data_IF_425880882952
#
_entry.id   IF_425880882952
#
_cell.length_a   1.000
_cell.length_b   1.000
_cell.length_c   1.000
_cell.angle_alpha   90.00
_cell.angle_beta   90.00
_cell.angle_gamma   90.00
#
_symmetry.space_group_name_H-M   'P 1'
#
loop_
_entity.id
_entity.type
_entity.pdbx_description
1 polymer ?
#
# COMPACT_ATOMS: atom_id res chain seq x y z
N UNK A 1 -8.40 9.49 1.87
CA UNK A 1 -6.70 8.99 3.32
C UNK A 1 -5.62 9.91 3.12
N UNK A 2 -5.03 10.06 4.25
CA UNK A 2 -3.55 10.39 4.25
C UNK A 2 -2.08 9.78 3.95
N UNK A 3 -1.55 9.97 2.98
CA UNK A 3 -0.43 9.23 2.58
C UNK A 3 0.30 9.76 2.74
N UNK A 4 2.19 9.08 2.61
CA UNK A 4 2.90 9.59 3.22
C UNK A 4 3.62 10.80 2.43
N UNK A 5 3.46 10.57 0.87
CA UNK A 5 3.34 11.59 0.01
C UNK A 5 2.85 12.97 0.35
N UNK A 6 1.92 13.02 0.73
CA UNK A 6 0.93 14.10 1.29
C UNK A 6 1.89 15.13 2.11
N UNK A 7 2.56 14.20 3.38
CA UNK A 7 3.56 14.99 4.13
C UNK A 7 4.69 15.49 3.50
N UNK A 8 5.23 15.03 2.78
CA UNK A 8 6.58 14.92 1.59
C UNK A 8 6.39 16.56 0.87
N UNK A 9 5.01 16.30 0.12
CA UNK A 9 4.37 17.36 -0.63
C UNK A 9 4.16 18.72 0.07
N UNK A 10 3.72 18.31 1.50
CA UNK A 10 3.63 20.08 2.40
C UNK A 10 5.10 20.08 3.11
N UNK A 11 6.09 19.42 2.81
CA UNK A 11 7.30 19.96 3.19
C UNK A 11 8.93 20.22 1.51
N UNK A 12 8.04 20.48 0.68
CA UNK A 12 8.08 20.47 -0.45
C UNK A 12 9.52 19.41 -1.19
N UNK A 13 9.15 18.13 -0.41
CA UNK A 13 9.95 17.35 -0.80
C UNK A 13 9.13 16.01 -1.93
N UNK A 14 8.46 16.39 -2.41
CA UNK A 14 7.50 15.21 -3.50
C UNK A 14 6.67 16.39 -3.86
N UNK A 15 7.41 17.29 -5.16
CA UNK A 15 6.28 17.91 -5.68
C UNK A 15 5.10 17.37 -7.01
N UNK A 16 4.14 17.68 -6.80
CA UNK A 16 3.09 17.57 -7.96
C UNK A 16 3.39 17.16 -9.06
N UNK A 17 3.21 16.47 -9.88
CA UNK A 17 3.78 16.09 -11.33
C UNK A 17 2.94 17.72 -12.03
N UNK A 18 3.78 17.97 -13.30
CA UNK A 18 3.25 19.01 -14.19
C UNK A 18 1.62 19.62 -14.29
N UNK A 19 1.50 20.21 -14.06
CA UNK A 19 -0.09 20.56 -14.58
C UNK A 19 -1.33 20.36 -13.76
N UNK A 20 -0.38 19.26 -12.48
CA UNK A 20 -1.54 18.94 -11.05
C UNK A 20 -1.48 20.09 -10.39
N UNK A 21 -2.19 20.21 -9.35
CA UNK A 21 -3.25 21.30 -8.36
C UNK A 21 -1.69 21.09 -7.25
N UNK A 22 -1.51 22.22 -6.70
CA UNK A 22 -0.71 22.11 -5.31
C UNK A 22 -1.63 21.77 -3.98
N UNK A 23 -2.88 21.71 -4.02
CA UNK A 23 -3.62 21.00 -3.46
C UNK A 23 -3.88 19.28 -2.69
N UNK A 24 -3.24 19.23 -1.84
CA UNK A 24 -2.72 17.79 -1.72
C UNK A 24 -4.02 16.27 -1.49
N UNK A 25 -3.43 15.46 -1.64
CA UNK A 25 -4.67 14.32 -1.45
C UNK A 25 -4.17 13.36 -2.36
N UNK A 26 -4.10 12.28 -2.41
CA UNK A 26 -3.70 11.81 -3.64
C UNK A 26 -5.44 10.06 -3.41
N UNK A 27 -5.99 10.40 -2.84
CA UNK A 27 -7.02 9.13 -2.79
C UNK A 27 -8.41 10.06 -2.25
N UNK A 28 -9.59 9.65 -2.75
CA UNK A 28 -10.45 10.29 -2.17
C UNK A 28 -11.60 8.63 -1.82
N UNK A 29 -12.65 9.28 -1.06
CA UNK A 29 -13.73 8.37 -1.03
C UNK A 29 -14.85 9.25 -0.56
N UNK A 30 -16.12 9.28 -1.97
CA UNK A 30 -17.75 9.86 -1.45
C UNK A 30 -18.38 9.48 -2.17
N UNK A 31 -19.22 10.32 -2.80
CA UNK A 31 -20.47 10.17 -3.94
C UNK A 31 -20.31 11.16 -5.05
N UNK A 32 -20.71 10.19 -6.32
CA UNK A 32 -20.67 11.32 -7.20
C UNK A 32 -21.51 12.46 -7.55
N UNK A 33 -21.10 13.20 -7.41
CA UNK A 33 -21.81 15.01 -7.45
C UNK A 33 -22.14 15.17 -8.99
N UNK A 34 -21.47 14.67 -10.01
CA UNK A 34 -22.13 15.14 -11.34
C UNK A 34 -21.26 13.84 -12.19
N UNK A 35 -21.63 13.96 -13.45
CA UNK A 35 -21.34 13.07 -14.69
C UNK A 35 -20.20 13.45 -15.15
N UNK A 36 -19.64 13.27 -16.06
CA UNK A 36 -19.27 14.15 -17.23
C UNK A 36 -19.57 13.60 -18.80
N UNK A 37 -19.83 14.68 -19.59
CA UNK A 37 -19.99 13.74 -20.96
C UNK A 37 -19.47 12.83 -21.59
N UNK A 38 -19.80 11.36 -22.55
CA UNK A 38 -19.54 9.81 -22.25
C UNK A 38 -18.51 9.42 -22.07
N UNK A 39 -19.18 9.42 -20.32
CA UNK A 39 -18.73 8.44 -19.11
C UNK A 39 -20.19 7.63 -19.11
N UNK A 40 -20.18 6.58 -18.96
CA UNK A 40 -20.87 5.49 -18.68
C UNK A 40 -20.53 4.61 -17.35
N UNK A 41 -21.79 3.91 -16.47
CA UNK A 41 -21.82 3.51 -15.52
C UNK A 41 -21.43 3.84 -14.32
N UNK A 42 -21.51 5.13 -14.46
CA UNK A 42 -21.84 6.20 -13.18
C UNK A 42 -23.18 7.26 -13.05
N UNK A 43 -23.28 7.27 -12.13
CA UNK A 43 -24.37 8.12 -12.06
C UNK A 43 -24.68 9.13 -10.41
N UNK A 44 -24.95 10.11 -10.19
CA UNK A 44 -25.61 11.31 -9.30
C UNK A 44 -25.62 10.74 -8.13
N UNK A 45 -24.98 10.72 -6.54
CA UNK A 45 -25.45 9.81 -5.67
C UNK A 45 -24.39 8.07 -5.54
N UNK A 46 -24.05 7.92 -6.51
CA UNK A 46 -23.15 6.60 -6.13
C UNK A 46 -21.74 6.60 -5.56
N UNK A 47 -21.96 5.73 -4.95
CA UNK A 47 -20.75 5.97 -4.08
C UNK A 47 -19.23 5.15 -4.66
N UNK A 48 -18.42 6.30 -4.33
CA UNK A 48 -16.71 5.52 -5.00
C UNK A 48 -15.71 6.17 -4.19
N UNK A 49 -14.45 5.69 -4.68
CA UNK A 49 -13.61 5.92 -4.64
C UNK A 49 -12.81 6.17 -5.72
N UNK A 50 -11.53 7.06 -5.32
CA UNK A 50 -10.61 7.58 -6.40
C UNK A 50 -9.52 7.84 -6.21
N UNK A 51 -8.31 7.13 -7.19
CA UNK A 51 -6.85 7.57 -6.92
C UNK A 51 -6.68 9.16 -7.86
N UNK A 52 -5.93 10.09 -7.19
CA UNK A 52 -5.36 11.26 -7.68
C UNK A 52 -4.52 11.26 -7.61
N UNK A 53 -3.92 12.27 -8.68
CA UNK A 53 -2.38 12.86 -9.09
C UNK A 53 -2.47 13.99 -8.30
N UNK A 54 -3.58 14.39 -7.27
CA UNK A 54 -3.74 15.09 -6.33
C UNK A 54 -4.94 16.03 -6.46
N UNK A 55 -5.21 17.22 -5.33
CA UNK A 55 -6.27 17.60 -5.29
C UNK A 55 -7.03 16.98 -4.47
N UNK A 56 -7.50 15.65 -3.53
CA UNK A 56 -8.12 14.99 -3.18
C UNK A 56 -8.51 16.12 -1.12
N UNK A 57 -8.06 16.62 -0.93
CA UNK A 57 -8.22 17.15 0.27
C UNK A 57 -9.03 18.50 -0.07
N UNK A 58 -10.16 18.02 -0.69
CA UNK A 58 -11.20 18.86 -1.11
C UNK A 58 -12.66 18.30 -0.95
N UNK A 59 -13.74 19.59 -0.81
CA UNK A 59 -14.92 18.74 -0.54
C UNK A 59 -15.62 18.53 -1.82
N UNK A 60 -14.79 18.80 -2.87
CA UNK A 60 -15.35 18.06 -4.41
C UNK A 60 -13.89 17.88 -5.13
N UNK A 61 -13.97 17.11 -6.03
CA UNK A 61 -12.86 17.02 -6.54
C UNK A 61 -12.90 16.45 -7.83
N UNK A 62 -12.70 16.79 -9.45
CA UNK A 62 -12.91 16.01 -10.63
C UNK A 62 -11.68 15.28 -10.93
N UNK A 63 -12.63 13.90 -11.33
CA UNK A 63 -11.78 12.84 -11.34
C UNK A 63 -11.85 11.94 -12.93
N UNK A 64 -10.87 11.65 -13.17
CA UNK A 64 -11.19 10.90 -14.46
C UNK A 64 -12.03 9.58 -14.36
N UNK A 65 -12.67 9.35 -15.20
CA UNK A 65 -13.60 8.00 -14.70
C UNK A 65 -13.12 6.65 -14.81
N UNK A 66 -11.87 6.94 -15.50
CA UNK A 66 -10.83 5.19 -15.72
C UNK A 66 -10.38 5.17 -14.22
N UNK A 67 -10.11 6.31 -13.17
CA UNK A 67 -9.54 6.00 -12.12
C UNK A 67 -10.58 6.03 -11.06
N UNK A 68 -11.76 5.84 -11.19
CA UNK A 68 -13.01 5.82 -10.15
C UNK A 68 -13.56 4.50 -10.31
N UNK A 69 -13.41 3.76 -8.96
CA UNK A 69 -13.65 2.79 -8.95
C UNK A 69 -15.18 2.57 -7.58
N UNK A 70 -15.55 1.24 -7.47
CA UNK A 70 -16.64 1.21 -6.41
C UNK A 70 -16.01 0.79 -5.03
N UNK A 71 -16.23 1.20 -3.82
CA UNK A 71 -15.83 0.78 -2.83
C UNK A 71 -16.10 -0.53 -2.61
N UNK A 72 -15.24 -1.74 -1.69
CA UNK A 72 -15.70 -2.88 -1.68
C UNK A 72 -16.94 -2.86 -0.97
N UNK A 73 -17.89 -3.87 -1.27
CA UNK A 73 -18.76 -4.82 -0.67
C UNK A 73 -18.75 -4.33 1.18
N UNK A 74 -19.97 -3.82 1.28
CA UNK A 74 -20.15 -3.74 2.95
C UNK A 74 -18.97 -2.92 3.64
N UNK A 75 -18.40 -2.04 3.06
CA UNK A 75 -17.10 -1.41 3.42
C UNK A 75 -17.51 0.38 3.31
N UNK A 76 -17.28 1.39 4.66
CA UNK A 76 -18.35 2.20 4.55
C UNK A 76 -17.07 3.24 3.93
N UNK A 77 -17.49 4.18 3.94
CA UNK A 77 -16.66 5.39 2.67
C UNK A 77 -15.64 5.73 4.03
N UNK A 78 -15.66 6.00 4.97
CA UNK A 78 -14.74 6.68 5.54
C UNK A 78 -13.82 5.77 5.69
N UNK A 79 -13.27 4.37 5.68
CA UNK A 79 -12.61 3.57 6.04
C UNK A 79 -12.26 2.98 4.70
N UNK A 80 -13.13 3.09 3.61
CA UNK A 80 -12.38 3.40 2.10
C UNK A 80 -11.62 4.67 1.26
N UNK A 81 -11.80 6.02 2.20
CA UNK A 81 -10.92 6.83 2.15
C UNK A 81 -9.22 6.62 1.87
N UNK A 82 -9.10 5.44 3.16
CA UNK A 82 -7.57 4.91 2.69
C UNK A 82 -6.98 3.81 2.28
N UNK A 83 -7.85 3.40 1.23
CA UNK A 83 -7.80 2.12 0.45
C UNK A 83 -6.88 2.19 -0.33
N UNK A 84 -7.18 3.15 -1.56
CA UNK A 84 -6.94 3.10 -2.81
C UNK A 84 -5.39 3.10 -3.58
N UNK A 85 -5.24 4.28 -2.80
CA UNK A 85 -3.67 4.61 -2.86
C UNK A 85 -2.55 3.36 -2.66
N UNK A 86 -2.71 2.76 -1.00
CA UNK A 86 -2.20 1.41 -0.78
C UNK A 86 -2.21 0.47 -1.47
N UNK A 87 -3.42 0.46 -1.69
CA UNK A 87 -4.04 -1.30 -3.00
C UNK A 87 -3.30 -0.57 -4.30
N UNK A 88 -3.53 -0.18 -5.22
CA UNK A 88 -2.80 0.42 -6.19
C UNK A 88 -1.23 0.20 -6.10
N UNK A 89 -1.07 1.22 -5.44
CA UNK A 89 0.87 0.79 -4.60
C UNK A 89 1.34 -0.83 -4.97
N UNK A 90 0.90 -1.77 -3.85
CA UNK A 90 0.74 -3.17 -3.43
C UNK A 90 0.66 -3.61 -5.13
N UNK A 91 -0.58 -3.60 -5.13
CA UNK A 91 -1.00 -4.31 -6.34
C UNK A 91 -0.08 -4.30 -7.92
N UNK A 92 0.13 -3.13 -7.86
CA UNK A 92 1.13 -2.92 -9.20
C UNK A 92 2.49 -3.53 -9.09
N UNK A 93 2.91 -3.12 -7.97
CA UNK A 93 4.28 -3.51 -7.05
C UNK A 93 4.20 -5.16 -7.53
N UNK A 94 3.64 -5.89 -6.53
CA UNK A 94 3.73 -6.97 -6.69
C UNK A 94 3.22 -8.22 -7.75
N UNK A 95 1.89 -7.38 -8.80
CA UNK A 95 1.74 -7.46 -9.49
C UNK A 95 3.07 -7.96 -10.66
N UNK A 96 4.03 -7.00 -10.82
CA UNK A 96 5.24 -6.58 -11.80
C UNK A 96 6.24 -7.60 -11.29
N UNK A 97 6.17 -8.09 -10.76
CA UNK A 97 7.26 -9.36 -10.06
C UNK A 97 6.42 -10.50 -9.91
N UNK A 98 5.26 -10.52 -10.45
CA UNK A 98 4.65 -11.84 -10.69
C UNK A 98 4.62 -12.56 -9.27
N UNK A 99 4.49 -11.70 -8.23
CA UNK A 99 4.22 -13.14 -6.38
C UNK A 99 3.39 -14.20 -6.94
N UNK A 100 3.92 -15.58 -6.70
CA UNK A 100 3.14 -16.49 -6.35
C UNK A 100 2.81 -16.92 -5.43
N UNK A 101 1.78 -17.74 -5.13
CA UNK A 101 1.97 -19.02 -3.99
C UNK A 101 2.94 -19.80 -3.75
N UNK A 102 3.30 -19.62 -2.26
CA UNK A 102 4.14 -20.27 -2.17
C UNK A 102 5.52 -19.59 -1.67
N UNK A 103 5.45 -18.83 -2.53
CA UNK A 103 6.75 -18.01 -2.23
C UNK A 103 7.07 -17.14 -1.38
N UNK A 104 7.80 -16.64 -0.73
CA UNK A 104 8.08 -15.96 0.56
C UNK A 104 8.74 -14.21 0.29
N UNK A 105 7.50 -13.58 0.41
CA UNK A 105 7.44 -11.99 0.54
C UNK A 105 8.14 -11.37 2.08
N UNK A 106 8.94 -10.85 1.81
CA UNK A 106 9.59 -9.96 3.34
C UNK A 106 9.35 -8.30 2.67
N UNK A 107 8.28 -7.98 3.95
CA UNK A 107 7.77 -6.65 3.77
C UNK A 107 8.49 -5.57 4.86
N UNK A 108 9.18 -4.34 4.60
CA UNK A 108 9.43 -3.99 5.64
C UNK A 108 8.56 -2.66 5.76
N UNK A 109 8.42 -2.41 7.04
CA UNK A 109 7.77 -1.42 7.66
C UNK A 109 5.82 -2.56 7.87
N UNK A 110 5.81 -3.68 7.89
CA UNK A 110 4.36 -4.20 7.60
C UNK A 110 3.51 -3.70 8.53
N UNK A 111 3.32 -3.01 9.70
CA UNK A 111 2.51 -2.25 10.31
C UNK A 111 1.88 -0.86 9.74
N UNK A 112 2.53 -0.21 8.47
CA UNK A 112 2.42 1.21 7.89
C UNK A 112 1.39 0.84 7.08
N UNK A 113 0.82 1.53 6.19
CA UNK A 113 -0.47 1.89 5.45
C UNK A 113 0.00 0.88 4.26
N UNK A 114 1.20 1.06 3.48
CA UNK A 114 1.25 -0.15 2.50
C UNK A 114 1.89 -1.18 2.88
N UNK A 115 2.70 -1.16 4.05
CA UNK A 115 2.71 -2.64 4.54
C UNK A 115 1.38 -3.43 5.17
N UNK A 116 0.89 -3.02 5.93
CA UNK A 116 -0.46 -3.14 6.27
C UNK A 116 -1.39 -4.25 5.13
N UNK A 117 -1.45 -3.37 4.24
CA UNK A 117 -1.96 -3.92 3.36
C UNK A 117 -1.50 -4.97 2.37
N UNK A 118 -0.10 -4.58 2.40
CA UNK A 118 0.57 -5.83 1.22
C UNK A 118 0.63 -7.43 2.08
N UNK A 119 1.23 -7.12 3.29
CA UNK A 119 0.41 -8.46 4.59
C UNK A 119 -0.96 -9.37 4.07
N UNK A 120 -1.57 -8.63 4.14
CA UNK A 120 -2.97 -9.26 3.98
C UNK A 120 -2.96 -9.75 2.42
N UNK A 121 -2.70 -8.70 1.50
CA UNK A 121 -2.67 -9.19 -0.04
C UNK A 121 -2.10 -10.35 -0.41
N UNK A 122 -0.75 -10.33 0.35
CA UNK A 122 0.21 -11.39 -0.40
C UNK A 122 -0.22 -12.79 0.60
N UNK A 123 -0.73 -12.64 1.70
CA UNK A 123 -1.35 -13.62 3.06
C UNK A 123 -2.53 -14.41 1.67
N UNK A 124 -3.89 -13.44 1.20
CA UNK A 124 -4.84 -14.31 0.42
C UNK A 124 -4.16 -14.35 -0.52
N UNK A 125 -3.20 -14.24 -1.37
CA UNK A 125 -2.34 -14.72 -2.77
C UNK A 125 -1.99 -16.35 -2.26
N UNK A 126 -1.66 -16.34 -1.18
CA UNK A 126 -1.28 -17.65 -0.88
C UNK A 126 0.02 -17.76 -0.73
N UNK A 127 0.94 -16.37 -0.87
CA UNK A 127 2.50 -16.27 -0.75
C UNK A 127 2.56 -16.61 0.82
N UNK A 128 3.75 -16.83 1.24
CA UNK A 128 4.65 -17.00 2.68
C UNK A 128 5.07 -15.45 3.07
N UNK A 129 4.47 -14.71 4.05
CA UNK A 129 4.48 -13.39 4.34
C UNK A 129 5.21 -13.10 5.25
N UNK A 130 6.35 -12.59 5.53
CA UNK A 130 7.11 -12.02 6.69
C UNK A 130 7.63 -10.47 6.99
N UNK A 131 7.49 -9.72 7.88
CA UNK A 131 7.38 -8.20 7.94
C UNK A 131 8.39 -7.81 8.87
N UNK A 132 9.23 -6.79 8.88
CA UNK A 132 9.73 -5.89 9.94
C UNK A 132 8.41 -4.91 10.31
N UNK A 133 9.21 -4.50 11.70
CA UNK A 133 8.71 -3.58 12.37
C UNK A 133 9.42 -3.36 13.69
N UNK A 134 9.34 -1.77 14.27
CA UNK A 134 9.57 -1.08 15.39
C UNK A 134 9.26 -1.30 16.39
N UNK A 135 8.25 -2.63 16.96
CA UNK A 135 7.57 -2.22 18.59
C UNK A 135 6.63 -3.53 18.42
N UNK A 136 6.69 -3.92 19.88
CA UNK A 136 6.23 -5.37 20.28
C UNK A 136 4.38 -5.08 19.46
N UNK A 137 3.58 -3.88 19.67
CA UNK A 137 2.46 -3.94 18.84
C UNK A 137 2.59 -4.00 17.48
N UNK A 138 3.15 -3.30 17.03
CA UNK A 138 3.70 -3.49 15.34
C UNK A 138 3.88 -4.78 14.51
N UNK A 139 4.96 -5.44 15.81
CA UNK A 139 4.89 -6.92 15.22
C UNK A 139 3.97 -8.00 15.31
N UNK A 140 3.12 -7.69 16.94
CA UNK A 140 1.84 -8.38 16.75
C UNK A 140 1.07 -8.44 15.56
N UNK A 141 0.73 -6.89 15.49
CA UNK A 141 -0.51 -6.73 14.26
C UNK A 141 -0.01 -7.41 13.02
N UNK A 142 1.42 -7.24 12.26
CA UNK A 142 1.80 -8.21 11.25
C UNK A 142 1.04 -9.18 11.35
N UNK A 143 1.23 -10.45 12.32
CA UNK A 143 1.16 -11.34 12.42
C UNK A 143 -0.65 -11.51 12.63
N UNK A 144 -1.15 -10.57 13.28
CA UNK A 144 -2.88 -11.02 13.22
C UNK A 144 -3.23 -10.91 11.87
N UNK A 145 -2.60 -9.75 10.42
CA UNK A 145 -2.89 -9.36 9.52
C UNK A 145 -2.36 -10.65 8.47
N UNK A 146 -1.66 -11.80 9.29
CA UNK A 146 -1.39 -12.86 8.42
C UNK A 146 0.09 -12.86 8.05
N UNK A 147 1.02 -12.45 8.28
CA UNK A 147 2.59 -12.58 8.39
C UNK A 147 3.28 -13.85 9.55
N UNK A 148 3.49 -14.72 8.30
CA UNK A 148 3.91 -16.09 9.63
C UNK A 148 4.87 -15.74 10.45
N UNK A 149 5.80 -14.34 10.38
CA UNK A 149 6.52 -14.48 11.44
C UNK A 149 6.31 -12.52 11.26
N UNK A 150 7.07 -11.60 12.18
CA UNK A 150 7.75 -10.61 12.20
C UNK A 150 8.78 -10.25 13.24
N UNK A 151 9.90 -9.42 12.36
CA UNK A 151 11.23 -8.74 12.97
C UNK A 151 11.28 -7.79 13.79
N UNK A 152 12.01 -7.59 14.54
CA UNK A 152 12.34 -6.39 15.22
C UNK A 152 13.47 -5.60 13.75
N UNK A 153 13.12 -4.51 13.43
CA UNK A 153 14.44 -4.14 12.65
C UNK A 153 15.47 -3.85 13.63
N UNK A 154 15.40 -3.33 14.63
CA UNK A 154 16.39 -2.93 15.55
C UNK A 154 17.16 -4.68 16.06
N UNK A 155 16.82 -5.82 15.63
CA UNK A 155 17.68 -6.78 15.84
C UNK A 155 17.90 -7.43 14.40
N UNK A 156 18.71 -8.78 14.29
CA UNK A 156 19.55 -9.45 13.50
C UNK A 156 18.02 -10.13 12.67
N UNK A 157 17.57 -9.06 12.01
CA UNK A 157 15.98 -9.93 10.80
C UNK A 157 16.75 -10.40 9.99
N UNK A 158 17.46 -10.27 9.09
CA UNK A 158 18.19 -11.39 8.27
C UNK A 158 18.40 -12.45 8.13
N UNK A 159 18.89 -12.86 9.45
CA UNK A 159 19.06 -13.99 10.58
C UNK A 159 18.15 -14.70 10.54
N UNK A 160 16.96 -13.81 11.26
CA UNK A 160 16.05 -13.70 11.88
C UNK A 160 14.90 -14.97 10.34
N UNK A 161 15.15 -14.11 9.30
CA UNK A 161 14.58 -14.84 7.93
C UNK A 161 15.10 -15.69 7.55
N UNK A 162 16.26 -16.06 7.23
CA UNK A 162 16.68 -17.05 6.81
C UNK A 162 16.68 -18.21 7.99
N UNK A 163 16.88 -17.80 9.09
CA UNK A 163 16.19 -19.27 9.99
C UNK A 163 14.81 -19.82 9.98
N UNK A 164 13.38 -18.71 10.01
CA UNK A 164 12.30 -19.03 9.27
C UNK A 164 12.38 -19.41 8.48
N UNK A 165 13.31 -19.17 7.12
CA UNK A 165 12.89 -19.92 5.63
C UNK A 165 13.77 -21.16 5.65
N UNK A 166 14.23 -21.81 7.12
CA UNK A 166 15.01 -23.18 6.66
C UNK A 166 16.37 -22.84 5.77
N UNK A 167 16.57 -21.22 5.23
CA UNK A 167 18.03 -21.08 4.83
C UNK A 167 17.71 -20.40 3.45
N UNK A 168 16.20 -20.60 2.82
CA UNK A 168 16.16 -20.20 1.80
C UNK A 168 15.98 -18.54 1.12
N UNK A 169 15.68 -18.12 2.39
CA UNK A 169 15.58 -16.37 2.10
C UNK A 169 14.40 -15.69 0.93
N UNK A 170 14.56 -15.05 0.62
CA UNK A 170 12.98 -14.27 0.36
C UNK A 170 13.25 -14.15 -1.18
N UNK A 171 11.54 -14.40 -1.94
CA UNK A 171 12.02 -14.58 -3.25
C UNK A 171 11.54 -12.99 -4.07
N UNK A 172 11.09 -12.42 -3.11
CA UNK A 172 10.26 -10.92 -3.08
C UNK A 172 10.57 -10.19 -1.81
N UNK A 173 11.40 -8.62 -2.13
CA UNK A 173 11.20 -7.46 -1.09
C UNK A 173 10.71 -6.85 -1.35
N UNK A 174 9.53 -6.46 -0.39
CA UNK A 174 8.86 -4.75 -0.81
C UNK A 174 9.37 -4.03 0.12
N UNK A 175 10.36 -3.30 -0.36
CA UNK A 175 10.94 -2.25 0.50
C UNK A 175 10.86 -0.53 0.43
N UNK A 176 10.34 -0.30 1.51
CA UNK A 176 9.40 1.29 1.80
C UNK A 176 10.94 2.48 2.59
N UNK A 177 12.19 1.69 2.47
CA UNK A 177 13.02 1.99 3.48
C UNK A 177 14.13 2.62 2.64
N UNK A 178 14.53 1.82 1.53
CA UNK A 178 15.45 2.38 0.76
C UNK A 178 16.57 1.97 1.04
N UNK A 179 17.64 2.55 0.86
CA UNK A 179 19.12 2.57 0.36
C UNK A 179 19.51 2.44 2.11
N UNK A 180 19.00 2.27 2.85
CA UNK A 180 19.48 1.73 4.42
C UNK A 180 19.41 0.30 4.97
N UNK A 181 19.12 0.07 3.76
CA UNK A 181 18.06 -1.58 3.49
C UNK A 181 18.88 -2.23 2.36
N UNK A 182 19.70 -1.75 1.77
CA UNK A 182 20.28 -2.50 0.33
C UNK A 182 20.60 -3.62 0.43
N UNK A 183 21.75 -3.52 1.52
CA UNK A 183 23.16 -4.64 1.14
C UNK A 183 22.33 -5.55 2.18
N UNK A 184 21.74 -5.12 3.35
CA UNK A 184 20.72 -6.83 3.68
C UNK A 184 19.61 -7.06 2.72
N UNK A 185 19.34 -6.05 2.23
CA UNK A 185 17.93 -6.95 1.42
C UNK A 185 18.93 -8.24 0.46
N UNK A 186 19.94 -7.27 0.00
CA UNK A 186 20.12 -8.46 -1.00
C UNK A 186 21.21 -9.67 -0.90
N UNK A 187 21.36 -9.74 0.40
CA UNK A 187 21.70 -10.94 1.41
C UNK A 187 20.66 -11.47 1.78
N UNK A 188 19.58 -10.70 1.89
CA UNK A 188 18.25 -12.01 2.24
C UNK A 188 17.55 -12.53 1.18
N UNK A 189 18.01 -12.09 -0.26
CA UNK A 189 16.99 -12.52 -1.29
C UNK A 189 17.54 -14.10 -1.28
N UNK A 190 17.11 -15.45 -1.61
CA UNK A 190 16.86 -16.56 -1.97
C UNK A 190 18.21 -16.96 -3.46
#
# INVERSE_FOLDING_TARGET
GVNRADLMQRQGLYPPPRGVTDILGLEVSGRIAAVGEGVDGWQPGDACVALLAGGGYATVAAVPAGQVLRPPHGMDLVTAAGLLEVAATVTSNLTRVALAPGEVLLVHGGAGGIGSFAVQYAAALGARVFATAGSADKLRLCRELGAEAAFDYHDDWPGALQGATAGHGADVILDVIGAAYLESNVAALA
#
